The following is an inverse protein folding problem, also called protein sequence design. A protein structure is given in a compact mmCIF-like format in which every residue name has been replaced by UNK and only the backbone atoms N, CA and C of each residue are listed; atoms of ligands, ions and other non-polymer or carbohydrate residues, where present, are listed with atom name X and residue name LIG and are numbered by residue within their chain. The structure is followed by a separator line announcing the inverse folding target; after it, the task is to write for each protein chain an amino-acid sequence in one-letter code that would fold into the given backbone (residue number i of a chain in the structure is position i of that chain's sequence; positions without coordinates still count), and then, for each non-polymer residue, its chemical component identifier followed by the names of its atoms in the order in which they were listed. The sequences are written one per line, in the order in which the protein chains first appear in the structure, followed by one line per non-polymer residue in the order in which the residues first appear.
data_IF_885128790952
#
_entry.id   IF_885128790952
#
_cell.length_a   1.000
_cell.length_b   1.000
_cell.length_c   1.000
_cell.angle_alpha   90.00
_cell.angle_beta   90.00
_cell.angle_gamma   90.00
#
_symmetry.space_group_name_H-M   'P 1'
#
loop_
_entity.id
_entity.type
_entity.pdbx_description
1 polymer ?
#
# COMPACT_ATOMS: atom_id res chain seq x y z
N UNK A 1 -15.08 -16.30 19.10
CA UNK A 1 -14.25 -15.81 18.05
C UNK A 1 -14.40 -14.85 17.15
N UNK A 2 -13.15 -13.60 17.81
CA UNK A 2 -13.43 -12.50 17.01
C UNK A 2 -12.72 -12.15 15.97
N UNK A 3 -14.14 -11.84 15.03
CA UNK A 3 -13.59 -11.83 13.69
C UNK A 3 -13.76 -10.75 13.12
N UNK A 4 -12.02 -10.03 12.61
CA UNK A 4 -11.77 -8.64 11.85
C UNK A 4 -13.05 -8.14 11.06
N UNK A 5 -13.93 -9.04 10.25
CA UNK A 5 -14.87 -8.34 9.33
C UNK A 5 -16.20 -8.21 9.91
N UNK A 6 -16.24 -8.64 11.08
CA UNK A 6 -17.62 -8.90 11.84
C UNK A 6 -18.07 -8.59 13.17
N UNK A 7 -18.37 -7.39 13.74
CA UNK A 7 -18.97 -6.75 14.54
C UNK A 7 -19.57 -7.66 15.71
N UNK A 8 -20.33 -8.43 14.98
CA UNK A 8 -21.35 -8.60 15.60
C UNK A 8 -20.61 -10.69 16.22
N UNK A 9 -19.61 -10.89 15.56
CA UNK A 9 -18.37 -11.71 16.06
C UNK A 9 -17.32 -11.22 16.81
N UNK A 10 -17.48 -10.30 17.35
CA UNK A 10 -16.53 -9.59 18.54
C UNK A 10 -15.23 -8.89 17.31
N UNK A 11 -15.58 -8.37 16.03
CA UNK A 11 -14.85 -7.74 15.21
C UNK A 11 -15.26 -5.93 15.58
N UNK A 12 -13.73 -4.96 15.14
CA UNK A 12 -14.21 -3.60 15.01
C UNK A 12 -15.52 -3.24 14.25
N UNK A 13 -15.58 -1.93 14.51
CA UNK A 13 -16.40 -1.15 13.66
C UNK A 13 -15.71 -0.81 12.61
N UNK A 14 -16.18 -0.41 11.44
CA UNK A 14 -15.72 0.42 9.84
C UNK A 14 -14.21 0.90 10.37
N UNK A 15 -13.38 0.78 9.78
CA UNK A 15 -11.95 0.87 10.13
C UNK A 15 -11.14 1.31 11.16
N UNK A 16 -12.05 0.88 11.77
CA UNK A 16 -11.61 0.96 13.31
C UNK A 16 -10.36 -0.44 13.88
N UNK A 17 -10.44 -1.35 12.70
CA UNK A 17 -9.00 -2.27 13.19
C UNK A 17 -7.60 -1.29 12.95
N UNK A 18 -6.69 -1.62 14.10
CA UNK A 18 -5.52 -0.63 13.94
C UNK A 18 -4.89 -1.37 12.53
N UNK A 19 -3.99 -0.56 11.69
CA UNK A 19 -2.95 -1.12 10.92
C UNK A 19 -1.63 -1.43 11.56
N UNK A 20 -0.70 -1.97 10.62
CA UNK A 20 0.30 -3.29 11.10
C UNK A 20 1.29 -1.54 11.65
N UNK A 21 1.35 -0.48 11.26
CA UNK A 21 2.41 0.43 11.83
C UNK A 21 1.69 0.94 13.13
N UNK A 22 0.49 1.07 13.71
CA UNK A 22 -0.18 1.44 14.90
C UNK A 22 -0.17 0.40 15.67
N UNK A 23 0.14 -1.00 15.45
CA UNK A 23 0.65 -1.90 16.65
C UNK A 23 1.98 -1.99 16.30
N UNK A 24 2.76 -1.94 15.65
CA UNK A 24 4.10 -1.52 15.95
C UNK A 24 4.51 -0.47 16.49
N UNK A 25 3.99 0.21 16.23
CA UNK A 25 4.09 1.93 17.25
C UNK A 25 3.61 1.63 18.92
N UNK A 26 2.25 0.87 19.10
CA UNK A 26 1.93 0.13 20.26
C UNK A 26 3.08 -0.50 21.06
N UNK A 27 3.33 -1.55 19.92
CA UNK A 27 4.75 -2.39 20.80
C UNK A 27 6.03 -1.68 21.21
N UNK A 28 6.55 -0.94 20.08
CA UNK A 28 7.74 -0.05 20.20
C UNK A 28 7.11 1.21 21.29
N UNK A 29 6.31 1.21 21.91
CA UNK A 29 6.25 2.50 22.94
C UNK A 29 6.04 1.86 24.12
N UNK A 30 5.83 0.39 24.16
CA UNK A 30 5.78 -0.44 25.44
C UNK A 30 6.96 -2.15 25.22
N UNK A 31 7.99 -1.22 24.42
CA UNK A 31 9.11 -2.64 24.71
C UNK A 31 9.58 -3.54 25.65
N UNK A 32 9.84 -5.10 25.28
CA UNK A 32 10.43 -5.35 26.56
C UNK A 32 8.85 -6.49 27.22
N UNK A 33 7.23 -6.74 26.37
CA UNK A 33 6.01 -7.20 27.02
C UNK A 33 5.59 -6.44 27.78
N UNK A 34 5.90 -4.75 27.73
CA UNK A 34 5.63 -3.75 28.24
C UNK A 34 3.73 -3.88 28.02
N UNK A 35 3.03 -4.30 26.79
CA UNK A 35 1.97 -4.21 27.02
C UNK A 35 1.08 -5.54 27.76
N UNK A 36 1.66 -6.08 28.43
CA UNK A 36 1.51 -7.12 29.37
C UNK A 36 1.71 -6.41 30.17
N UNK A 37 2.76 -6.40 30.67
CA UNK A 37 3.23 -5.91 32.12
C UNK A 37 2.48 -4.84 32.95
N UNK A 38 2.61 -3.59 32.22
CA UNK A 38 2.24 -2.46 32.33
C UNK A 38 0.90 -2.17 31.94
N UNK A 39 -0.33 -2.45 31.06
CA UNK A 39 -1.41 -2.63 30.47
C UNK A 39 -2.20 -3.34 30.95
N UNK A 40 -1.69 -4.83 31.26
CA UNK A 40 -2.39 -5.63 30.85
C UNK A 40 -2.75 -6.86 29.74
N UNK A 41 -2.52 -6.79 28.89
CA UNK A 41 -3.19 -6.97 27.80
C UNK A 41 -2.54 -8.01 27.39
N UNK A 42 -3.22 -9.30 27.17
CA UNK A 42 -2.85 -10.94 26.55
C UNK A 42 -1.90 -10.71 25.62
N UNK A 43 -0.45 -10.97 25.65
CA UNK A 43 0.26 -11.26 24.47
C UNK A 43 0.98 -12.61 24.53
N UNK A 44 1.05 -13.32 25.24
CA UNK A 44 1.49 -14.49 25.58
C UNK A 44 0.88 -15.86 24.71
N UNK A 45 -0.42 -15.05 23.81
CA UNK A 45 -0.88 -16.73 23.65
C UNK A 45 -1.34 -17.14 22.23
N UNK A 46 -1.42 -15.35 21.55
CA UNK A 46 -1.93 -15.34 20.24
C UNK A 46 -1.25 -13.49 19.71
N UNK A 47 -1.23 -13.28 18.57
CA UNK A 47 -0.78 -11.92 18.16
C UNK A 47 -1.95 -11.32 17.57
N UNK A 48 -1.60 -10.32 17.92
CA UNK A 48 -2.70 -9.34 17.46
C UNK A 48 -3.25 -8.90 15.95
N UNK A 49 -4.29 -8.99 15.60
CA UNK A 49 -4.42 -8.75 14.10
C UNK A 49 -4.96 -7.27 13.61
N UNK A 50 -4.31 -6.82 12.28
CA UNK A 50 -3.90 -5.85 11.45
C UNK A 50 -4.47 -5.63 10.95
N UNK A 51 -5.24 -4.41 10.16
CA UNK A 51 -6.19 -4.04 9.04
C UNK A 51 -5.16 -4.14 7.57
N UNK A 52 -3.77 -4.00 7.40
CA UNK A 52 -2.82 -3.82 6.54
C UNK A 52 -2.51 -5.41 6.21
N UNK A 53 -3.02 -5.20 4.81
CA UNK A 53 -2.98 -6.57 3.67
C UNK A 53 -1.21 -6.81 3.73
N UNK A 54 -0.41 -8.15 4.02
CA UNK A 54 0.58 -8.52 4.07
C UNK A 54 1.46 -8.40 2.39
N UNK A 55 0.22 -8.83 1.46
CA UNK A 55 0.20 -9.34 -0.11
C UNK A 55 -1.24 -8.75 -0.84
N UNK A 56 -0.97 -8.62 -2.02
CA UNK A 56 -1.82 -8.65 -3.09
C UNK A 56 -3.32 -9.92 -2.56
N UNK A 57 -2.97 -10.54 -2.53
CA UNK A 57 -3.97 -11.72 -2.45
C UNK A 57 -4.84 -11.57 -0.61
N UNK A 58 -5.59 -11.09 -0.20
CA UNK A 58 -6.50 -10.38 0.88
C UNK A 58 -6.09 -11.37 2.50
N UNK A 59 -4.61 -11.60 2.79
CA UNK A 59 -3.99 -12.00 3.89
C UNK A 59 -3.34 -10.61 4.42
N UNK A 60 -3.61 -10.75 5.66
CA UNK A 60 -3.60 -9.78 6.69
C UNK A 60 -2.10 -9.99 7.46
N UNK A 61 -1.19 -8.62 8.03
CA UNK A 61 -0.25 -8.51 8.65
C UNK A 61 -1.12 -9.30 10.35
N UNK A 62 -0.17 -9.43 11.36
CA UNK A 62 -0.64 -9.98 12.93
C UNK A 62 0.99 -9.49 13.37
N UNK A 63 0.77 -9.23 14.45
CA UNK A 63 1.81 -8.49 15.42
C UNK A 63 1.50 -8.75 17.02
N UNK A 64 2.63 -9.90 17.41
CA UNK A 64 3.30 -10.48 18.99
C UNK A 64 3.39 -9.34 19.71
N UNK A 65 2.35 -8.42 20.93
CA UNK A 65 3.09 -6.98 20.96
C UNK A 65 3.66 -7.56 22.63
N UNK A 66 4.14 -9.15 22.47
CA UNK A 66 5.04 -9.63 23.30
C UNK A 66 7.16 -8.67 23.08
N UNK A 67 6.96 -9.20 21.60
CA UNK A 67 8.59 -9.41 21.19
C UNK A 67 7.99 -8.80 20.12
N UNK A 68 7.35 -7.90 19.11
CA UNK A 68 7.40 -7.26 18.28
C UNK A 68 6.67 -8.01 16.98
N UNK A 69 7.17 -9.15 16.66
CA UNK A 69 6.99 -10.60 15.91
C UNK A 69 6.40 -9.81 14.93
N UNK A 70 6.66 -9.90 13.56
CA UNK A 70 5.47 -9.69 12.23
C UNK A 70 5.15 -10.96 12.26
N UNK A 71 3.89 -11.59 11.42
CA UNK A 71 3.74 -12.55 10.94
C UNK A 71 2.30 -12.63 9.67
N UNK A 72 2.14 -13.12 8.95
CA UNK A 72 1.48 -13.03 8.25
C UNK A 72 -0.09 -13.98 8.61
N UNK A 73 -0.87 -13.18 8.74
CA UNK A 73 -2.05 -14.29 9.27
C UNK A 73 -2.57 -15.17 8.65
N UNK A 74 -3.23 -16.10 9.47
CA UNK A 74 -4.06 -17.14 8.43
C UNK A 74 -5.83 -17.47 8.81
N UNK A 75 -6.30 -18.47 8.95
CA UNK A 75 -7.40 -18.93 9.34
C UNK A 75 -7.18 -19.33 11.11
N UNK A 76 -6.05 -18.89 11.73
CA UNK A 76 -6.11 -19.25 13.17
C UNK A 76 -6.71 -18.01 14.35
N UNK A 77 -7.25 -18.59 14.88
CA UNK A 77 -7.51 -17.74 16.02
C UNK A 77 -6.55 -16.28 16.62
N UNK A 78 -6.77 -15.31 16.60
CA UNK A 78 -6.10 -14.28 16.64
C UNK A 78 -6.90 -13.39 18.21
N UNK A 79 -5.57 -12.37 18.61
CA UNK A 79 -6.56 -11.57 19.17
C UNK A 79 -7.15 -10.10 18.19
N UNK A 80 -7.88 -9.15 18.84
CA UNK A 80 -8.02 -7.90 18.21
C UNK A 80 -8.18 -7.11 19.11
N UNK A 81 -8.00 -6.20 18.96
CA UNK A 81 -8.09 -4.40 19.55
C UNK A 81 -8.87 -3.76 18.25
N UNK A 82 -9.32 -2.99 18.79
CA UNK A 82 -10.32 -1.71 18.37
C UNK A 82 -10.03 -0.10 18.53
N UNK A 83 -9.25 0.04 17.59
CA UNK A 83 -9.28 1.61 17.77
C UNK A 83 -10.46 2.58 18.26
N UNK A 84 -10.26 3.50 18.96
CA UNK A 84 -11.45 4.53 19.40
C UNK A 84 -11.81 5.24 18.41
N UNK A 85 -11.00 5.79 17.58
CA UNK A 85 -11.42 6.84 16.60
C UNK A 85 -10.67 5.64 15.11
N UNK A 86 -11.66 5.61 13.85
CA UNK A 86 -11.71 5.29 12.79
C UNK A 86 -10.32 5.64 11.91
N UNK A 87 -9.51 4.84 11.51
CA UNK A 87 -8.71 4.69 10.38
C UNK A 87 -9.25 5.64 9.08
N UNK A 88 -8.47 6.63 8.85
CA UNK A 88 -8.84 7.59 7.73
C UNK A 88 -8.56 6.91 6.30
N UNK A 89 -9.83 6.67 5.20
CA UNK A 89 -9.71 5.83 4.16
C UNK A 89 -8.50 6.38 3.48
N UNK A 90 -8.24 5.68 2.35
CA UNK A 90 -7.19 6.04 1.11
C UNK A 90 -8.46 6.40 0.28
N UNK A 91 -7.79 7.85 -0.08
CA UNK A 91 -8.66 8.88 -1.08
C UNK A 91 -8.18 9.20 -2.20
N UNK A 92 -6.76 9.22 -2.23
CA UNK A 92 -5.46 9.56 -3.72
C UNK A 92 -4.48 9.43 -3.94
N UNK A 93 -4.64 8.43 -5.19
CA UNK A 93 -2.74 7.95 -5.64
C UNK A 93 -2.45 9.24 -6.62
N UNK A 94 -0.91 9.38 -6.00
CA UNK A 94 -0.02 10.34 -6.19
C UNK A 94 1.04 9.88 -7.20
N UNK A 95 1.54 9.97 -8.26
CA UNK A 95 2.70 9.91 -9.25
C UNK A 95 3.53 11.06 -9.20
N UNK A 96 4.72 10.85 -8.79
CA UNK A 96 5.86 11.34 -8.32
C UNK A 96 7.14 10.84 -9.29
N UNK A 97 7.66 11.50 -10.43
CA UNK A 97 8.87 11.53 -11.01
C UNK A 97 9.87 11.55 -9.98
N UNK A 98 10.60 10.75 -10.36
CA UNK A 98 12.18 10.22 -9.26
C UNK A 98 12.98 10.80 -9.77
N UNK A 99 13.54 10.64 -10.78
CA UNK A 99 14.43 11.78 -11.88
C UNK A 99 13.50 13.46 -11.75
N UNK A 100 14.49 14.56 -11.11
CA UNK A 100 13.36 15.66 -11.52
C UNK A 100 14.21 16.10 -12.94
N UNK A 101 15.13 15.75 -13.58
CA UNK A 101 15.48 16.55 -14.61
C UNK A 101 14.49 15.73 -15.76
N UNK A 102 13.64 14.58 -15.47
CA UNK A 102 12.47 14.57 -16.51
C UNK A 102 11.68 15.18 -16.20
N UNK A 103 11.19 16.06 -15.50
CA UNK A 103 10.01 16.88 -15.13
C UNK A 103 9.69 18.28 -16.02
N UNK A 104 8.81 18.50 -16.22
CA UNK A 104 8.83 19.86 -17.01
C UNK A 104 7.43 20.14 -16.45
N UNK A 105 7.64 21.47 -15.41
CA UNK A 105 7.09 21.94 -14.98
C UNK A 105 5.96 22.96 -15.96
N UNK A 106 6.57 23.47 -16.98
CA UNK A 106 5.21 24.30 -18.03
C UNK A 106 3.97 23.46 -18.69
N UNK A 107 4.91 22.33 -18.83
CA UNK A 107 3.80 21.49 -19.52
C UNK A 107 3.33 20.44 -18.29
N UNK A 108 3.62 20.41 -17.65
CA UNK A 108 3.20 19.78 -16.20
C UNK A 108 3.21 18.16 -16.39
N UNK A 109 4.54 17.97 -17.32
CA UNK A 109 4.73 16.39 -17.79
C UNK A 109 5.98 16.26 -17.63
N UNK A 110 6.21 14.35 -17.68
CA UNK A 110 7.64 13.98 -17.43
C UNK A 110 7.99 14.20 -19.04
N UNK A 111 9.00 14.59 -19.37
CA UNK A 111 9.81 14.62 -21.00
C UNK A 111 11.25 13.65 -21.18
N UNK A 112 11.21 12.73 -21.62
CA UNK A 112 11.72 11.56 -22.13
C UNK A 112 12.28 11.53 -23.51
N UNK A 113 13.87 11.27 -23.44
CA UNK A 113 14.37 10.87 -25.09
C UNK A 113 13.40 9.29 -25.57
N UNK A 114 13.01 9.06 -26.94
CA UNK A 114 12.68 7.69 -27.43
C UNK A 114 13.69 6.65 -26.38
N UNK A 115 13.42 5.72 -26.47
CA UNK A 115 14.17 4.30 -25.85
C UNK A 115 14.66 4.65 -23.94
N UNK A 116 13.96 5.89 -23.65
CA UNK A 116 14.62 5.82 -22.29
C UNK A 116 13.41 5.51 -20.95
N UNK A 117 13.48 5.54 -20.06
CA UNK A 117 12.38 4.80 -19.17
C UNK A 117 12.00 6.20 -18.05
N UNK A 118 10.73 6.10 -17.96
CA UNK A 118 10.35 7.01 -16.65
C UNK A 118 10.29 6.48 -15.32
N UNK A 119 11.09 6.72 -14.53
CA UNK A 119 10.52 6.11 -12.77
C UNK A 119 9.61 6.75 -12.05
N UNK A 120 8.22 6.08 -11.57
CA UNK A 120 7.42 7.00 -11.26
C UNK A 120 7.67 6.14 -9.35
N UNK A 121 7.45 7.33 -8.28
CA UNK A 121 7.04 6.81 -7.32
C UNK A 121 5.39 6.60 -6.88
N UNK A 122 5.13 5.86 -6.61
CA UNK A 122 3.14 5.77 -6.26
C UNK A 122 3.43 6.39 -4.17
N UNK A 123 2.19 6.85 -4.15
CA UNK A 123 1.96 7.50 -2.58
C UNK A 123 0.28 7.44 -2.91
N UNK A 124 0.07 6.52 -1.88
CA UNK A 124 -1.18 6.82 -1.44
C UNK A 124 -1.45 7.31 -0.59
N UNK A 125 -2.62 8.60 -0.31
CA UNK A 125 -3.31 9.70 0.49
C UNK A 125 -4.33 9.06 1.04
N UNK A 126 -4.37 10.04 1.95
CA UNK A 126 -6.05 10.39 2.69
C UNK A 126 -6.43 11.10 2.26
N UNK A 127 -7.98 11.55 2.71
CA UNK A 127 -7.97 13.14 2.38
C UNK A 127 -7.70 14.32 2.58
N UNK A 128 -6.83 13.76 3.76
CA UNK A 128 -6.16 15.41 4.54
C UNK A 128 -4.38 15.15 3.38
N UNK A 129 -4.30 14.48 2.34
CA UNK A 129 -3.23 14.73 1.80
C UNK A 129 -1.64 14.19 2.65
N UNK A 130 -2.09 13.24 3.56
CA UNK A 130 -1.24 12.51 4.07
C UNK A 130 -1.02 10.82 3.79
N UNK A 131 -0.03 10.34 3.82
CA UNK A 131 0.49 8.92 3.01
C UNK A 131 0.03 8.42 3.65
N UNK A 132 -0.52 7.01 3.54
CA UNK A 132 -0.94 6.00 3.53
C UNK A 132 -0.27 4.53 3.39
N UNK A 133 0.56 4.17 3.95
CA UNK A 133 1.21 2.73 3.97
C UNK A 133 0.30 1.76 3.62
N UNK A 134 1.01 0.60 3.54
CA UNK A 134 0.55 -1.28 3.29
C UNK A 134 -0.87 -0.68 2.67
N UNK A 135 -1.01 -0.17 1.33
CA UNK A 135 -2.22 0.54 0.49
C UNK A 135 -2.03 -0.40 -0.67
N UNK A 136 -2.54 -1.82 -0.97
CA UNK A 136 -2.77 -2.74 -2.55
C UNK A 136 -3.37 -0.93 -3.16
N UNK A 137 -2.57 -1.18 -4.41
CA UNK A 137 -2.90 -0.04 -5.76
C UNK A 137 -2.86 -1.19 -6.69
N UNK A 138 -3.89 -0.52 -8.06
CA UNK A 138 -3.47 -0.89 -8.77
C UNK A 138 -3.75 0.36 -10.53
N UNK A 139 -2.34 0.32 -10.49
CA UNK A 139 -2.43 1.37 -11.85
C UNK A 139 -2.84 0.56 -13.31
N UNK A 140 -3.08 1.21 -14.38
CA UNK A 140 -3.78 0.94 -15.45
C UNK A 140 -3.10 1.94 -16.58
N UNK A 141 -2.55 1.76 -17.63
CA UNK A 141 -2.20 2.72 -19.05
C UNK A 141 -3.23 2.37 -19.55
N UNK A 142 -3.93 3.95 -20.12
CA UNK A 142 -4.60 4.42 -21.01
C UNK A 142 -4.07 4.32 -22.45
N UNK A 143 -4.89 4.84 -23.39
CA UNK A 143 -4.18 5.07 -24.42
C UNK A 143 -3.25 6.41 -24.87
N UNK A 144 -2.16 6.09 -25.24
CA UNK A 144 -1.65 7.55 -25.88
C UNK A 144 -2.02 7.99 -26.95
N UNK A 145 -1.84 9.62 -27.34
CA UNK A 145 -2.40 10.15 -28.21
C UNK A 145 -1.02 11.22 -28.63
N UNK A 146 -0.69 11.56 -30.03
CA UNK A 146 0.17 12.56 -30.46
C UNK A 146 0.08 13.79 -29.89
N UNK A 147 0.71 14.81 -30.46
CA UNK A 147 -0.15 16.21 -30.28
C UNK A 147 -0.32 16.33 -31.59
N UNK A 148 -0.84 15.44 -32.67
CA UNK A 148 -1.68 16.01 -33.26
C UNK A 148 -3.41 15.37 -33.24
N UNK A 149 -3.38 14.54 -31.69
CA UNK A 149 -4.25 14.08 -31.55
C UNK A 149 -4.43 12.43 -32.41
N UNK A 150 -3.64 11.80 -32.57
CA UNK A 150 -3.33 10.60 -33.42
C UNK A 150 -3.58 9.65 -31.99
N UNK A 151 -4.51 8.93 -31.99
CA UNK A 151 -4.66 7.75 -31.12
C UNK A 151 -3.74 6.63 -31.38
N UNK A 152 -2.97 6.17 -30.09
CA UNK A 152 -2.11 4.97 -29.89
C UNK A 152 -2.53 4.05 -29.01
N UNK A 153 -3.31 2.93 -28.87
CA UNK A 153 -3.62 1.69 -28.36
C UNK A 153 -2.38 1.39 -27.85
N UNK A 154 -2.73 1.06 -25.98
CA UNK A 154 -1.79 0.43 -25.52
C UNK A 154 -1.49 -0.91 -25.93
N UNK A 155 -0.73 -1.60 -26.25
CA UNK A 155 -0.43 -3.02 -26.91
C UNK A 155 0.37 -3.23 -27.96
N UNK A 156 0.21 -1.85 -28.99
CA UNK A 156 0.65 -2.33 -30.13
C UNK A 156 2.22 -2.62 -30.26
N UNK A 157 2.31 -3.14 -31.18
CA UNK A 157 3.78 -3.56 -31.75
C UNK A 157 5.28 -2.29 -32.18
N UNK A 158 4.47 -1.08 -31.60
CA UNK A 158 5.29 -0.08 -31.91
C UNK A 158 6.05 0.73 -30.96
N UNK A 159 7.08 0.88 -30.94
CA UNK A 159 8.32 1.29 -30.10
C UNK A 159 7.99 3.02 -29.60
N UNK A 160 6.77 3.38 -30.09
CA UNK A 160 6.60 4.87 -29.49
C UNK A 160 5.98 5.47 -27.80
N UNK A 161 5.70 4.43 -27.10
CA UNK A 161 6.07 4.84 -25.64
C UNK A 161 7.44 4.27 -24.89
N UNK A 162 7.35 5.14 -23.74
CA UNK A 162 8.61 4.63 -22.90
C UNK A 162 7.92 4.19 -22.22
N UNK A 163 8.64 2.89 -21.71
CA UNK A 163 8.35 1.80 -20.69
C UNK A 163 8.05 3.05 -19.06
N UNK A 164 7.58 3.06 -18.52
CA UNK A 164 7.13 2.96 -16.95
C UNK A 164 7.41 2.90 -16.31
N UNK A 165 8.31 2.87 -15.33
CA UNK A 165 8.93 1.66 -14.06
C UNK A 165 8.38 2.38 -13.10
N UNK A 166 7.10 1.65 -12.53
CA UNK A 166 6.73 2.22 -10.87
C UNK A 166 7.34 1.11 -9.55
N UNK A 167 8.10 2.35 -9.31
CA UNK A 167 8.68 1.91 -7.73
C UNK A 167 7.68 2.05 -6.87
N UNK A 168 7.14 0.43 -6.40
CA UNK A 168 6.03 0.35 -5.62
C UNK A 168 6.38 -0.79 -4.18
N UNK A 169 7.88 -0.20 -4.23
CA UNK A 169 7.88 -1.03 -3.26
C UNK A 169 8.52 -2.42 -3.09
N UNK A 170 8.53 -2.95 -4.42
CA UNK A 170 8.86 -4.55 -4.55
C UNK A 170 10.41 -4.83 -5.23
N UNK A 171 11.44 -5.71 -5.02
CA UNK A 171 12.67 -5.80 -5.54
C UNK A 171 12.90 -6.11 -6.86
N UNK A 172 11.45 -6.79 -7.61
CA UNK A 172 11.23 -7.23 -8.61
C UNK A 172 10.44 -6.06 -9.15
N UNK A 173 10.55 -4.62 -9.81
CA UNK A 173 9.51 -3.61 -10.24
C UNK A 173 9.47 -3.76 -11.40
N UNK A 174 8.49 -4.52 -11.93
CA UNK A 174 7.64 -4.26 -13.41
C UNK A 174 7.49 -3.12 -13.80
N UNK A 175 8.10 -3.08 -15.27
CA UNK A 175 7.75 -2.02 -15.68
C UNK A 175 5.92 -1.84 -16.51
N UNK A 176 5.50 -1.12 -16.35
CA UNK A 176 4.02 -0.64 -17.16
C UNK A 176 4.76 -0.11 -18.75
N UNK A 177 4.68 -1.19 -19.28
CA UNK A 177 4.86 -0.42 -20.52
C UNK A 177 3.83 -1.08 -21.91
N UNK A 178 4.15 -1.16 -23.27
CA UNK A 178 3.10 -0.98 -24.12
C UNK A 178 2.00 -2.96 -24.24
N UNK A 179 3.01 -3.69 -23.49
CA UNK A 179 2.58 -4.89 -23.16
C UNK A 179 1.93 -5.08 -22.06
N UNK A 180 2.48 -4.61 -21.19
CA UNK A 180 2.01 -4.64 -19.48
C UNK A 180 0.68 -3.54 -19.32
N UNK A 181 -0.36 -3.42 -19.37
CA UNK A 181 -1.59 -2.48 -19.26
C UNK A 181 -1.88 -2.41 -18.07
N UNK A 182 -1.31 -3.26 -16.72
CA UNK A 182 -1.59 -3.44 -15.84
C UNK A 182 -0.65 -3.25 -14.38
N UNK A 183 -0.38 -2.90 -13.43
CA UNK A 183 0.51 -3.09 -13.03
C UNK A 183 -0.46 -2.81 -11.43
N UNK A 184 -0.15 -3.95 -10.84
CA UNK A 184 -0.45 -3.96 -9.04
C UNK A 184 0.09 -3.93 -8.47
N UNK A 185 0.37 -3.31 -6.71
CA UNK A 185 1.88 -3.08 -6.18
C UNK A 185 0.99 -2.78 -4.58
N UNK A 186 1.97 -3.09 -3.54
CA UNK A 186 1.29 -2.08 -2.11
C UNK A 186 2.41 -0.91 -1.66
N UNK A 187 2.13 0.41 -1.47
CA UNK A 187 2.90 1.21 -1.06
C UNK A 187 3.44 0.83 0.70
#
# INVERSE_FOLDING_TARGET
QANASSTSKGGCGANMLPRRSQLSALYDANNGDGVQTVHGWPTQRQPYWSSSPADQVPHYYTIALNDGARTVGGSTAVYVSCLTTANNPASSITLEVVDPAQWNAAAKAAKLKKGETLQVKVTVKDAQGNPLGDIPFTLKRGDGYTRSEEKHVAGSSDALVAPVVVNGGLADETSLNNTAAAYSAMT
#
